data_IF_591059065921
#
_entry.id   IF_591059065921
#
_cell.length_a   1.000
_cell.length_b   1.000
_cell.length_c   1.000
_cell.angle_alpha   90.00
_cell.angle_beta   90.00
_cell.angle_gamma   90.00
#
_symmetry.space_group_name_H-M   'P 1'
#
loop_
_entity.id
_entity.type
_entity.pdbx_description
1 polymer ?
#
# COMPACT_ATOMS: atom_id res chain seq x y z
N UNK A 1 -17.08 31.45 -16.49
CA UNK A 1 -17.29 31.33 -17.68
C UNK A 1 -17.76 30.67 -18.73
N UNK A 2 -18.20 30.74 -19.49
CA UNK A 2 -18.83 30.24 -20.39
C UNK A 2 -18.51 30.43 -22.03
N UNK A 3 -17.87 29.70 -21.99
CA UNK A 3 -16.76 29.12 -23.11
C UNK A 3 -17.47 28.48 -24.15
N UNK A 4 -18.06 29.33 -25.56
CA UNK A 4 -18.60 28.50 -26.80
C UNK A 4 -17.57 28.14 -27.37
N UNK A 5 -17.61 27.28 -28.01
CA UNK A 5 -17.12 26.02 -28.82
C UNK A 5 -17.20 25.90 -30.14
N UNK A 6 -16.67 26.50 -31.04
CA UNK A 6 -16.98 26.52 -32.68
C UNK A 6 -16.28 25.09 -32.52
N UNK A 7 -17.79 24.13 -33.53
CA UNK A 7 -17.53 22.65 -34.41
C UNK A 7 -17.14 23.36 -35.59
N UNK A 8 -15.66 23.00 -35.88
CA UNK A 8 -15.15 22.54 -37.34
C UNK A 8 -15.58 21.27 -38.06
N UNK A 9 -16.38 21.49 -39.06
CA UNK A 9 -16.72 20.17 -39.36
C UNK A 9 -15.78 19.68 -40.67
N UNK A 10 -15.31 18.38 -40.96
CA UNK A 10 -14.52 17.96 -42.68
C UNK A 10 -15.71 17.60 -43.44
N UNK A 11 -15.54 18.03 -44.83
CA UNK A 11 -16.49 17.34 -46.05
C UNK A 11 -16.48 15.67 -45.57
N UNK A 12 -15.24 14.94 -44.90
CA UNK A 12 -15.65 13.44 -44.63
C UNK A 12 -17.06 13.28 -43.37
N UNK A 13 -17.67 14.41 -42.88
CA UNK A 13 -18.74 14.05 -41.74
C UNK A 13 -18.06 13.65 -40.54
N UNK A 14 -16.82 14.36 -40.01
CA UNK A 14 -15.90 14.31 -39.07
C UNK A 14 -16.18 16.33 -38.76
N UNK A 15 -16.58 15.88 -37.12
CA UNK A 15 -16.47 17.25 -36.55
C UNK A 15 -15.80 16.97 -35.17
N UNK A 16 -14.87 18.20 -35.32
CA UNK A 16 -13.99 18.67 -33.56
C UNK A 16 -13.70 19.95 -33.47
N UNK A 17 -13.99 19.48 -32.05
CA UNK A 17 -13.52 21.12 -31.92
C UNK A 17 -12.04 21.52 -31.25
N UNK A 18 -11.80 22.72 -32.13
CA UNK A 18 -10.23 22.77 -31.89
C UNK A 18 -9.77 23.04 -30.55
N UNK A 19 -10.34 23.61 -30.00
CA UNK A 19 -10.33 24.45 -28.73
C UNK A 19 -10.30 23.47 -27.65
N UNK A 20 -10.98 22.64 -27.29
CA UNK A 20 -10.98 21.09 -26.78
C UNK A 20 -10.02 20.12 -26.30
N UNK A 21 -9.33 20.35 -27.83
CA UNK A 21 -7.60 19.61 -27.88
C UNK A 21 -6.75 20.38 -27.32
N UNK A 22 -7.04 22.18 -27.47
CA UNK A 22 -5.73 23.12 -26.82
C UNK A 22 -6.09 22.58 -25.32
N UNK A 23 -7.64 22.53 -24.97
CA UNK A 23 -7.45 22.49 -23.87
C UNK A 23 -7.16 21.21 -23.17
N UNK A 24 -6.83 20.00 -23.40
CA UNK A 24 -6.22 18.73 -23.14
C UNK A 24 -7.66 17.70 -23.02
N UNK A 25 -8.98 18.05 -23.48
CA UNK A 25 -9.80 17.83 -23.45
C UNK A 25 -10.74 16.86 -24.57
N UNK A 26 -10.54 15.32 -24.05
CA UNK A 26 -10.62 14.31 -25.00
C UNK A 26 -12.26 14.67 -26.05
N UNK A 27 -12.20 14.61 -26.89
CA UNK A 27 -13.52 14.28 -27.87
C UNK A 27 -14.66 13.97 -27.24
N UNK A 28 -15.89 14.36 -26.85
CA UNK A 28 -16.50 14.04 -26.32
C UNK A 28 -16.58 13.98 -25.19
N UNK A 29 -15.70 14.05 -24.26
CA UNK A 29 -15.48 14.79 -23.25
C UNK A 29 -15.88 15.99 -22.25
N UNK A 30 -16.68 16.27 -21.47
CA UNK A 30 -17.46 17.53 -20.97
C UNK A 30 -16.54 18.30 -20.22
N UNK A 31 -15.44 17.29 -19.11
CA UNK A 31 -14.63 17.28 -18.12
C UNK A 31 -13.04 17.60 -18.46
N UNK A 32 -12.37 18.85 -18.18
CA UNK A 32 -11.25 19.10 -18.10
C UNK A 32 -9.80 18.46 -17.24
N UNK A 33 -9.19 18.23 -17.59
CA UNK A 33 -8.00 17.30 -16.91
C UNK A 33 -7.76 17.77 -15.59
N UNK A 34 -7.81 19.25 -15.24
CA UNK A 34 -7.95 19.71 -14.06
C UNK A 34 -9.07 19.62 -12.74
N UNK A 35 -10.34 19.45 -13.47
CA UNK A 35 -11.63 19.17 -12.90
C UNK A 35 -11.44 17.34 -12.36
N UNK A 36 -11.12 16.80 -13.33
CA UNK A 36 -10.92 15.11 -13.40
C UNK A 36 -10.05 15.07 -12.41
N UNK A 37 -8.50 15.79 -12.33
CA UNK A 37 -7.82 15.95 -11.01
C UNK A 37 -8.52 15.99 -9.68
N UNK A 38 -9.21 16.85 -9.59
CA UNK A 38 -9.52 17.45 -8.25
C UNK A 38 -10.67 16.70 -8.80
N UNK A 39 -11.35 16.10 -8.80
CA UNK A 39 -13.32 15.27 -8.78
C UNK A 39 -12.07 13.66 -8.25
N UNK A 40 -11.24 13.31 -9.01
CA UNK A 40 -10.03 11.98 -8.75
C UNK A 40 -9.75 12.10 -6.92
N UNK A 41 -8.72 13.52 -6.47
CA UNK A 41 -8.62 13.81 -5.21
C UNK A 41 -9.34 13.73 -4.24
N UNK A 42 -11.16 14.41 -4.63
CA UNK A 42 -11.54 14.47 -3.64
C UNK A 42 -12.61 12.60 -3.60
N UNK A 43 -12.20 11.89 -4.46
CA UNK A 43 -12.69 10.63 -4.48
C UNK A 43 -11.60 9.68 -4.00
N UNK A 44 -10.50 9.95 -3.50
CA UNK A 44 -9.61 8.99 -3.02
C UNK A 44 -9.98 9.55 -1.11
N UNK A 45 -10.49 10.41 -0.82
CA UNK A 45 -10.72 10.88 0.38
C UNK A 45 -12.31 10.68 0.72
N UNK A 46 -13.15 11.06 0.22
CA UNK A 46 -14.66 10.59 -0.08
C UNK A 46 -15.52 9.88 -0.83
N UNK A 47 -16.33 9.49 -0.02
CA UNK A 47 -17.44 8.80 -1.30
C UNK A 47 -17.95 9.11 -2.47
N UNK A 48 -18.54 8.61 -3.55
CA UNK A 48 -18.43 9.93 -4.88
C UNK A 48 -19.37 10.77 -4.50
N UNK A 49 -20.66 9.98 -3.89
CA UNK A 49 -21.92 11.66 -3.46
C UNK A 49 -21.20 12.41 -3.05
N UNK A 50 -20.69 12.96 -1.31
CA UNK A 50 -19.81 14.08 -0.98
C UNK A 50 -18.66 14.79 -1.84
N UNK A 51 -17.95 13.77 -2.62
CA UNK A 51 -16.73 13.73 -3.39
C UNK A 51 -17.50 14.94 -4.38
N UNK A 52 -18.72 14.70 -5.08
CA UNK A 52 -19.43 15.75 -6.33
C UNK A 52 -19.68 16.74 -5.52
N UNK A 53 -20.10 16.67 -4.52
CA UNK A 53 -20.84 17.83 -3.64
C UNK A 53 -19.66 18.81 -3.14
N UNK A 54 -18.84 18.31 -2.81
CA UNK A 54 -17.44 19.44 -2.34
C UNK A 54 -16.88 19.89 -3.96
N UNK A 55 -16.71 19.38 -4.77
CA UNK A 55 -16.17 19.73 -6.02
C UNK A 55 -17.10 20.82 -6.26
N UNK A 56 -18.51 20.82 -6.33
CA UNK A 56 -19.67 22.12 -6.77
C UNK A 56 -19.10 23.09 -5.91
N UNK A 57 -19.26 22.83 -4.57
CA UNK A 57 -18.37 24.07 -3.61
C UNK A 57 -17.36 24.74 -3.83
N UNK A 58 -16.29 23.82 -4.16
CA UNK A 58 -14.69 24.63 -4.63
C UNK A 58 -15.01 24.97 -6.26
N UNK A 59 -15.69 24.61 -6.94
CA UNK A 59 -15.41 25.17 -8.39
C UNK A 59 -16.43 25.76 -8.82
N UNK A 60 -18.03 25.83 -8.45
CA UNK A 60 -18.82 26.33 -9.10
C UNK A 60 -19.64 25.49 -10.14
N UNK A 61 -18.78 23.82 -10.54
CA UNK A 61 -19.38 22.85 -11.43
C UNK A 61 -19.51 21.74 -10.51
N UNK A 62 -20.56 21.13 -11.39
CA UNK A 62 -21.45 20.30 -10.51
C UNK A 62 -20.98 18.87 -11.79
N UNK A 63 -20.15 17.80 -11.05
CA UNK A 63 -20.10 16.24 -11.39
C UNK A 63 -21.37 15.54 -10.94
N UNK A 64 -21.42 14.73 -11.85
CA UNK A 64 -22.47 13.53 -11.01
C UNK A 64 -21.85 12.24 -10.29
N UNK A 65 -22.23 11.51 -9.58
CA UNK A 65 -21.52 10.53 -8.91
C UNK A 65 -20.82 9.69 -9.29
N UNK A 66 -21.84 9.40 -10.80
CA UNK A 66 -21.69 8.38 -11.67
C UNK A 66 -20.43 9.00 -12.21
N UNK A 67 -20.09 10.20 -12.87
CA UNK A 67 -19.04 10.34 -13.55
C UNK A 67 -17.77 10.83 -12.54
N UNK A 68 -17.71 11.42 -11.11
CA UNK A 68 -16.88 11.24 -10.64
C UNK A 68 -16.20 9.32 -11.00
N UNK A 69 -17.19 8.15 -10.18
CA UNK A 69 -17.06 7.31 -10.44
C UNK A 69 -15.94 7.13 -11.62
N UNK A 70 -16.68 7.29 -13.14
CA UNK A 70 -16.37 6.89 -13.95
C UNK A 70 -14.75 8.06 -14.30
N UNK A 71 -14.61 8.53 -13.82
CA UNK A 71 -13.09 9.03 -13.87
C UNK A 71 -11.97 9.33 -12.84
N UNK A 72 -12.51 8.12 -11.62
CA UNK A 72 -11.67 7.11 -11.10
C UNK A 72 -11.48 5.85 -12.00
N UNK A 73 -12.30 5.40 -11.99
CA UNK A 73 -12.16 4.12 -12.78
C UNK A 73 -11.09 4.10 -14.11
N UNK A 74 -11.23 5.17 -14.47
CA UNK A 74 -10.20 5.43 -16.05
C UNK A 74 -8.95 5.89 -15.42
N UNK A 75 -8.81 6.86 -14.29
CA UNK A 75 -7.39 7.14 -14.20
C UNK A 75 -6.87 5.91 -12.96
N UNK A 76 -7.69 5.09 -12.47
CA UNK A 76 -7.12 4.07 -11.74
C UNK A 76 -6.57 2.81 -12.70
N UNK A 77 -7.22 2.74 -13.78
CA UNK A 77 -6.70 1.75 -14.73
C UNK A 77 -5.50 1.74 -15.64
N UNK A 78 -5.25 3.45 -15.31
CA UNK A 78 -4.15 3.59 -16.53
C UNK A 78 -2.84 4.12 -14.84
N UNK A 79 -3.33 4.21 -13.97
CA UNK A 79 -2.37 4.14 -12.68
C UNK A 79 -1.72 2.88 -12.56
N UNK A 80 -0.72 1.83 -12.67
CA UNK A 80 -0.01 1.04 -12.64
C UNK A 80 0.71 0.97 -11.42
N UNK A 81 1.11 0.30 -10.47
CA UNK A 81 1.67 0.11 -9.24
C UNK A 81 2.03 -1.14 -9.23
N UNK A 82 2.28 -1.97 -10.34
CA UNK A 82 2.80 -3.02 -10.07
C UNK A 82 4.31 -3.54 -11.00
N UNK A 83 4.35 -1.93 -11.53
CA UNK A 83 5.76 -1.56 -12.18
C UNK A 83 6.78 -1.43 -11.29
N UNK A 84 7.91 -1.99 -11.73
CA UNK A 84 9.08 -1.85 -10.90
C UNK A 84 10.05 -0.08 -11.37
N UNK A 85 10.24 0.42 -10.36
CA UNK A 85 10.95 1.42 -10.26
C UNK A 85 12.36 1.52 -10.41
N UNK A 86 12.97 2.01 -11.69
CA UNK A 86 14.03 1.95 -11.44
C UNK A 86 15.48 3.13 -11.08
N UNK A 87 14.73 3.85 -10.59
CA UNK A 87 15.34 5.43 -9.85
C UNK A 87 15.34 4.65 -8.44
N UNK A 88 15.21 3.77 -7.67
CA UNK A 88 15.29 2.98 -6.68
C UNK A 88 16.96 2.42 -6.03
N UNK A 89 17.50 3.44 -5.36
CA UNK A 89 18.45 3.35 -4.50
C UNK A 89 18.31 1.92 -3.61
N UNK A 90 19.86 2.22 -2.21
CA UNK A 90 19.47 1.19 -1.28
C UNK A 90 18.59 1.61 -0.67
N UNK A 91 17.48 0.70 -0.14
CA UNK A 91 17.06 0.39 0.91
C UNK A 91 17.15 0.07 2.57
N UNK A 92 16.93 0.34 3.29
CA UNK A 92 17.11 0.42 4.97
C UNK A 92 16.61 -0.61 5.74
N UNK A 93 14.86 -0.83 4.77
CA UNK A 93 14.00 -1.97 5.57
C UNK A 93 13.00 -1.66 4.32
N UNK A 94 12.70 -2.66 4.21
CA UNK A 94 11.44 -3.03 2.92
C UNK A 94 10.62 -3.72 3.76
N UNK A 95 9.12 -3.46 4.15
CA UNK A 95 8.35 -3.84 4.29
C UNK A 95 7.05 -4.18 3.58
N UNK A 96 6.50 -5.80 3.76
CA UNK A 96 5.59 -6.36 3.10
C UNK A 96 4.22 -6.79 3.80
N UNK A 97 3.50 -6.19 3.24
CA UNK A 97 1.91 -7.00 4.38
C UNK A 97 1.08 -7.22 2.96
N UNK A 98 -0.14 -7.41 3.83
CA UNK A 98 -1.24 -7.35 2.56
C UNK A 98 -2.52 -6.89 3.72
N UNK A 99 -3.73 -6.34 2.81
CA UNK A 99 -5.51 -6.93 3.73
C UNK A 99 -6.35 -7.27 2.69
N UNK A 100 -7.31 -7.74 3.43
CA UNK A 100 -8.13 -8.10 2.72
C UNK A 100 -9.82 -6.80 2.89
N UNK A 101 -9.96 -6.64 1.72
CA UNK A 101 -10.75 -5.74 1.52
C UNK A 101 -12.77 -6.13 0.77
N UNK A 102 -14.02 -6.20 1.15
CA UNK A 102 -15.01 -6.78 0.61
C UNK A 102 -14.90 -6.11 -0.42
N UNK A 103 -15.13 -6.80 -1.77
CA UNK A 103 -14.88 -7.08 -2.88
C UNK A 103 -15.94 -7.93 -3.48
N UNK A 104 -16.99 -8.08 -4.62
CA UNK A 104 -17.65 -8.97 -5.43
C UNK A 104 -19.11 -8.99 -5.57
N UNK A 105 -19.15 -9.91 -6.47
CA UNK A 105 -20.94 -9.60 -6.63
C UNK A 105 -21.50 -10.08 -5.38
N UNK A 106 -22.48 -9.67 -5.06
CA UNK A 106 -23.64 -10.37 -3.58
C UNK A 106 -23.96 -11.47 -4.42
N UNK A 107 -24.11 -12.70 -3.29
CA UNK A 107 -24.91 -14.27 -4.06
C UNK A 107 -25.94 -13.82 -3.00
N UNK A 108 -26.76 -13.14 -3.10
CA UNK A 108 -28.39 -13.41 -2.01
C UNK A 108 -27.88 -11.99 -0.76
N UNK A 109 -28.48 -12.48 0.05
CA UNK A 109 -28.09 -11.89 1.77
C UNK A 109 -27.13 -12.28 2.00
N UNK A 110 -26.15 -12.65 1.62
CA UNK A 110 -24.77 -13.04 2.36
C UNK A 110 -23.51 -12.26 1.63
N UNK A 111 -22.86 -11.23 1.98
CA UNK A 111 -21.83 -10.66 1.50
C UNK A 111 -20.97 -12.33 1.02
N UNK A 112 -20.12 -11.99 -0.23
CA UNK A 112 -19.35 -13.19 -0.48
C UNK A 112 -18.06 -12.90 0.68
N UNK A 113 -17.88 -13.80 1.07
CA UNK A 113 -17.05 -14.05 2.31
C UNK A 113 -15.36 -13.95 2.20
N UNK A 114 -15.19 -14.23 0.69
CA UNK A 114 -14.01 -13.95 0.16
C UNK A 114 -13.93 -12.39 -0.38
N UNK A 115 -13.12 -11.71 0.75
CA UNK A 115 -12.11 -10.35 -0.19
C UNK A 115 -11.44 -10.49 -0.77
N UNK A 116 -11.01 -9.57 -1.42
CA UNK A 116 -10.07 -8.99 -2.47
C UNK A 116 -8.69 -8.47 -1.54
N UNK A 117 -7.84 -9.46 -2.10
CA UNK A 117 -6.58 -8.82 -1.08
C UNK A 117 -5.86 -7.88 -2.26
N UNK A 118 -5.27 -7.11 -0.96
CA UNK A 118 -4.51 -6.05 -1.54
C UNK A 118 -3.13 -5.92 -0.97
N UNK A 119 -2.06 -6.17 -1.95
CA UNK A 119 -0.57 -6.47 -1.44
C UNK A 119 0.29 -5.39 -1.43
N UNK A 120 1.04 -4.82 -0.80
CA UNK A 120 1.91 -3.77 -0.55
C UNK A 120 3.58 -3.85 0.04
N UNK A 121 4.43 -3.47 -0.91
CA UNK A 121 5.54 -3.31 -0.85
C UNK A 121 5.95 -2.38 -0.21
N UNK A 122 6.63 -1.68 0.28
CA UNK A 122 6.87 -0.32 0.82
C UNK A 122 8.55 -0.04 1.35
N UNK A 123 9.64 0.58 0.80
CA UNK A 123 10.67 0.61 1.49
C UNK A 123 10.49 1.89 2.52
N UNK A 124 10.87 1.73 3.94
CA UNK A 124 11.31 2.43 5.01
C UNK A 124 12.63 3.16 4.84
N UNK A 125 12.85 4.56 4.01
CA UNK A 125 13.93 5.19 3.61
C UNK A 125 14.42 6.12 5.16
N UNK A 126 14.55 6.79 5.71
CA UNK A 126 14.90 7.71 7.17
C UNK A 126 14.03 7.99 7.93
N UNK A 127 14.33 8.85 8.96
CA UNK A 127 13.60 9.82 9.89
C UNK A 127 13.30 11.24 8.89
N UNK A 128 11.86 11.45 8.83
CA UNK A 128 12.12 12.80 8.73
C UNK A 128 12.06 13.12 9.54
N UNK A 129 13.61 14.24 10.28
CA UNK A 129 13.45 14.91 11.51
C UNK A 129 12.70 16.83 11.24
N UNK A 130 12.25 16.78 10.11
CA UNK A 130 11.71 18.41 10.01
C UNK A 130 10.32 18.97 10.47
N UNK A 131 10.26 17.89 11.60
CA UNK A 131 8.92 17.78 12.75
C UNK A 131 9.40 17.83 14.02
N UNK A 132 8.21 17.85 15.32
CA UNK A 132 8.81 18.30 16.38
C UNK A 132 8.47 16.48 16.65
N UNK A 133 8.08 15.53 15.96
CA UNK A 133 8.62 14.12 16.48
C UNK A 133 8.73 13.23 15.00
N UNK A 134 10.67 13.17 14.99
CA UNK A 134 10.85 12.60 13.85
C UNK A 134 10.19 11.22 13.42
N UNK A 135 9.77 11.06 12.20
CA UNK A 135 8.99 10.14 11.73
C UNK A 135 9.76 9.28 10.56
N UNK A 136 8.96 7.91 10.80
CA UNK A 136 9.78 7.16 9.58
C UNK A 136 9.31 7.74 7.96
N UNK A 137 9.70 8.12 7.03
CA UNK A 137 9.77 8.57 5.70
C UNK A 137 9.61 6.89 5.00
N UNK A 138 8.39 6.73 4.47
CA UNK A 138 8.00 5.53 3.77
C UNK A 138 7.94 6.08 1.86
N UNK A 139 7.99 5.17 1.04
CA UNK A 139 8.30 5.35 -0.33
C UNK A 139 7.72 3.86 -0.90
N UNK A 140 6.40 3.77 -1.60
CA UNK A 140 5.79 2.92 -2.65
C UNK A 140 6.29 2.16 -3.54
N UNK A 141 7.13 1.22 -2.89
CA UNK A 141 8.21 0.46 -3.92
C UNK A 141 6.27 0.00 -5.05
N UNK A 142 5.12 -0.55 -4.77
CA UNK A 142 4.09 -1.19 -5.55
C UNK A 142 3.20 -1.74 -4.66
N UNK A 143 2.43 -1.97 -5.02
CA UNK A 143 1.17 -2.29 -4.56
C UNK A 143 0.15 -3.19 -5.86
N UNK A 144 0.14 -4.41 -5.09
CA UNK A 144 -1.06 -5.04 -6.25
C UNK A 144 -2.61 -5.56 -5.57
N UNK A 145 -3.86 -5.36 -6.41
CA UNK A 145 -4.85 -6.07 -5.90
C UNK A 145 -5.64 -6.86 -6.72
N UNK A 146 -5.85 -8.07 -6.19
CA UNK A 146 -6.74 -9.25 -6.44
C UNK A 146 -5.54 -10.53 -7.48
N UNK A 147 -4.40 -9.50 -7.23
CA UNK A 147 -3.20 -10.73 -7.99
C UNK A 147 -2.07 -11.72 -6.58
N UNK A 148 -1.68 -12.91 -7.38
CA UNK A 148 -0.95 -13.13 -6.49
C UNK A 148 0.27 -12.44 -5.48
N UNK A 149 0.69 -12.43 -4.53
CA UNK A 149 2.14 -12.11 -4.13
C UNK A 149 3.55 -12.36 -4.74
N UNK A 150 3.56 -12.77 -6.05
CA UNK A 150 4.61 -13.46 -7.21
C UNK A 150 4.32 -11.62 -8.23
N UNK A 151 3.07 -11.64 -8.01
CA UNK A 151 3.04 -9.81 -8.99
C UNK A 151 3.66 -8.99 -9.01
N UNK A 152 3.99 -8.78 -7.64
CA UNK A 152 5.24 -8.02 -7.09
C UNK A 152 7.14 -8.70 -7.06
N UNK A 153 7.25 -9.67 -7.76
CA UNK A 153 8.33 -10.44 -8.09
C UNK A 153 9.78 -8.64 -8.66
N UNK A 154 8.99 -8.24 -9.34
CA UNK A 154 10.20 -7.37 -10.03
C UNK A 154 10.18 -6.16 -9.20
N UNK A 155 8.75 -5.64 -8.69
CA UNK A 155 8.85 -4.53 -7.39
C UNK A 155 10.40 -4.68 -6.50
N UNK A 156 9.89 -5.63 -5.91
CA UNK A 156 10.39 -6.15 -4.71
C UNK A 156 12.25 -6.25 -5.26
N UNK A 157 12.28 -6.34 -6.23
CA UNK A 157 13.63 -6.56 -6.86
C UNK A 157 14.38 -5.37 -7.29
N UNK A 158 13.60 -4.38 -7.41
CA UNK A 158 13.92 -2.64 -8.14
C UNK A 158 14.79 -2.77 -7.04
N UNK A 159 15.09 -2.28 -5.90
CA UNK A 159 16.20 -1.77 -4.84
C UNK A 159 17.24 -2.52 -5.78
N UNK A 160 18.34 -1.49 -5.13
CA UNK A 160 19.50 -1.85 -5.25
C UNK A 160 20.07 -2.92 -4.38
N UNK A 161 19.99 -2.55 -3.00
CA UNK A 161 20.18 -3.19 -2.19
C UNK A 161 19.07 -3.16 -0.86
N UNK A 162 18.88 -4.67 -0.31
CA UNK A 162 18.14 -4.42 0.83
C UNK A 162 18.89 -4.42 2.02
N UNK A 163 18.36 -3.56 3.34
CA UNK A 163 18.72 -3.98 4.72
C UNK A 163 18.70 -5.41 5.49
N UNK A 164 17.16 -4.96 5.57
CA UNK A 164 16.34 -6.48 5.85
C UNK A 164 14.83 -6.14 5.12
N UNK A 165 13.86 -7.28 5.24
CA UNK A 165 12.75 -7.52 4.88
C UNK A 165 12.02 -7.97 5.59
N UNK A 166 10.72 -6.88 6.17
CA UNK A 166 10.06 -7.27 7.67
C UNK A 166 8.29 -7.74 6.74
N UNK A 167 8.00 -8.77 6.89
CA UNK A 167 6.39 -9.63 6.73
C UNK A 167 6.18 -9.56 7.86
N UNK A 168 4.75 -9.93 7.94
CA UNK A 168 3.34 -10.81 9.05
C UNK A 168 3.58 -12.26 8.80
N UNK A 169 4.80 -13.02 8.04
CA UNK A 169 4.66 -14.19 7.88
C UNK A 169 3.67 -14.75 6.89
N UNK A 170 3.00 -14.66 5.95
CA UNK A 170 2.14 -14.94 5.28
C UNK A 170 2.92 -16.15 4.06
N UNK A 171 2.59 -17.46 3.90
CA UNK A 171 3.37 -18.16 2.68
C UNK A 171 3.23 -17.60 1.51
N UNK A 172 2.47 -17.00 0.95
CA UNK A 172 2.55 -15.99 -0.37
C UNK A 172 3.31 -15.07 -0.37
N UNK A 173 4.18 -14.51 0.73
CA UNK A 173 4.97 -14.01 0.83
C UNK A 173 6.27 -14.45 0.85
N UNK A 174 6.71 -15.32 1.83
CA UNK A 174 7.71 -15.96 1.81
C UNK A 174 8.21 -16.43 0.34
N UNK A 175 6.73 -17.29 -0.21
CA UNK A 175 7.03 -17.67 -1.45
C UNK A 175 7.70 -16.90 -2.82
N UNK A 176 7.01 -15.54 -2.81
CA UNK A 176 7.33 -14.57 -3.24
C UNK A 176 8.43 -14.06 -2.75
N UNK A 177 9.66 -13.93 -1.56
CA UNK A 177 10.85 -13.75 -1.06
C UNK A 177 11.87 -14.41 -1.45
N UNK A 178 11.49 -16.12 -1.41
CA UNK A 178 12.40 -17.45 -1.41
C UNK A 178 13.23 -17.30 -3.25
N UNK A 179 12.06 -16.71 -3.96
CA UNK A 179 12.00 -16.25 -5.55
C UNK A 179 13.37 -15.39 -5.95
N UNK A 180 12.46 -14.15 -5.20
CA UNK A 180 13.15 -13.08 -5.26
C UNK A 180 14.25 -12.02 -4.73
N UNK A 181 14.32 -12.49 -3.48
CA UNK A 181 15.02 -12.29 -2.31
C UNK A 181 15.75 -13.16 -1.44
N UNK A 182 15.74 -14.34 -2.17
CA UNK A 182 16.61 -15.60 -1.21
C UNK A 182 17.71 -15.05 -0.01
N UNK A 183 18.70 -13.75 -0.07
CA UNK A 183 19.89 -13.79 0.07
C UNK A 183 19.64 -12.55 1.49
N UNK A 184 18.57 -12.01 1.30
CA UNK A 184 17.77 -10.63 2.14
C UNK A 184 17.48 -10.97 3.86
N UNK A 185 18.17 -10.47 4.44
CA UNK A 185 17.42 -11.23 5.89
C UNK A 185 15.97 -10.65 5.95
N UNK A 186 15.38 -11.96 6.42
CA UNK A 186 14.04 -11.80 6.79
C UNK A 186 13.72 -11.63 8.48
N UNK A 187 12.63 -10.51 8.79
CA UNK A 187 12.27 -10.57 10.06
C UNK A 187 10.68 -11.08 9.93
N UNK A 188 9.87 -11.68 10.95
CA UNK A 188 8.17 -11.39 11.12
C UNK A 188 8.04 -10.05 12.14
N UNK A 189 7.36 -10.04 11.44
CA UNK A 189 6.73 -8.67 12.33
C UNK A 189 6.19 -9.04 14.05
N UNK A 190 6.95 -8.82 14.55
CA UNK A 190 7.08 -8.43 16.16
C UNK A 190 5.23 -8.55 16.58
N UNK A 191 4.65 -7.63 16.26
CA UNK A 191 2.77 -7.40 16.63
C UNK A 191 2.25 -8.49 15.87
N UNK A 192 2.73 -9.02 14.77
CA UNK A 192 1.74 -10.26 13.81
C UNK A 192 1.77 -11.21 14.73
N UNK A 193 3.03 -11.84 15.14
CA UNK A 193 3.36 -12.92 15.56
C UNK A 193 3.26 -12.87 17.29
N UNK A 194 2.90 -11.67 18.01
CA UNK A 194 2.08 -11.52 19.26
C UNK A 194 0.53 -11.76 19.58
N UNK A 195 -0.03 -11.58 18.25
CA UNK A 195 -1.61 -11.36 17.58
C UNK A 195 -1.42 -13.00 17.64
N UNK A 196 -0.90 -13.72 16.72
CA UNK A 196 -0.58 -15.34 16.54
C UNK A 196 -0.58 -15.89 17.47
N UNK A 197 0.54 -15.71 18.54
CA UNK A 197 0.87 -16.54 19.52
C UNK A 197 -0.54 -16.76 20.37
N UNK A 198 -1.36 -15.87 20.42
CA UNK A 198 -2.41 -15.13 21.56
C UNK A 198 -3.88 -16.01 20.97
N UNK A 199 -3.80 -16.12 19.60
CA UNK A 199 -4.59 -17.02 18.75
C UNK A 199 -4.42 -18.71 18.79
N UNK A 200 -3.17 -19.02 19.29
CA UNK A 200 -2.67 -20.47 19.12
C UNK A 200 -3.22 -21.07 20.85
N UNK A 201 -2.77 -20.10 21.59
CA UNK A 201 -3.05 -19.99 23.26
C UNK A 201 -4.21 -20.44 23.24
N UNK A 202 -5.32 -19.87 22.43
CA UNK A 202 -6.92 -20.09 22.43
C UNK A 202 -7.17 -21.41 21.23
N UNK A 203 -6.66 -21.96 21.08
CA UNK A 203 -6.63 -23.20 20.21
C UNK A 203 -6.13 -24.28 21.51
N UNK A 204 -4.97 -23.87 21.93
CA UNK A 204 -4.65 -24.91 22.95
C UNK A 204 -5.35 -24.86 24.06
N UNK A 205 -6.52 -23.72 24.08
CA UNK A 205 -7.94 -24.02 25.32
C UNK A 205 -7.09 -22.94 26.16
N UNK A 206 -6.48 -22.28 26.75
CA UNK A 206 -6.48 -20.79 27.53
C UNK A 206 -7.57 -20.09 27.25
N UNK A 207 -7.95 -19.61 28.43
CA UNK A 207 -8.66 -18.71 28.73
C UNK A 207 -8.43 -17.95 28.51
N UNK A 208 -9.54 -16.70 27.65
CA UNK A 208 -9.38 -15.17 27.39
C UNK A 208 -8.49 -14.34 28.38
N UNK A 209 -8.94 -14.30 29.21
CA UNK A 209 -7.86 -13.77 30.36
C UNK A 209 -6.85 -13.86 30.25
N UNK A 210 -6.40 -14.98 30.04
CA UNK A 210 -4.49 -15.55 30.41
C UNK A 210 -4.07 -15.11 29.56
N UNK A 211 -4.79 -15.29 28.12
CA UNK A 211 -3.82 -15.31 26.72
C UNK A 211 -2.92 -14.39 27.11
N UNK A 212 -2.72 -13.21 27.22
CA UNK A 212 -2.16 -11.61 27.45
C UNK A 212 -1.06 -11.65 27.96
N UNK A 213 -1.08 -12.17 29.22
CA UNK A 213 0.24 -12.76 30.01
C UNK A 213 0.87 -13.69 30.24
N UNK A 214 0.03 -14.90 29.16
CA UNK A 214 1.13 -16.02 28.77
C UNK A 214 1.67 -15.71 27.11
N UNK A 215 1.22 -15.10 26.30
CA UNK A 215 1.42 -14.27 25.15
C UNK A 215 3.35 -13.28 25.48
N UNK A 216 2.71 -12.78 26.00
CA UNK A 216 4.10 -11.80 26.99
C UNK A 216 4.96 -12.34 27.85
N UNK A 217 4.89 -13.36 28.34
CA UNK A 217 5.97 -14.57 28.88
C UNK A 217 6.54 -15.52 27.74
N UNK A 218 6.20 -15.80 27.01
CA UNK A 218 6.42 -16.72 26.16
C UNK A 218 7.37 -15.77 24.94
N UNK A 219 7.11 -14.27 24.81
CA UNK A 219 7.31 -13.60 23.50
C UNK A 219 8.56 -12.92 24.00
N UNK A 220 8.51 -11.87 25.24
CA UNK A 220 9.08 -10.63 25.78
C UNK A 220 10.49 -11.39 26.02
N UNK A 221 11.12 -12.39 26.47
CA UNK A 221 12.26 -13.16 26.74
C UNK A 221 13.40 -12.61 25.08
N UNK A 222 12.40 -13.29 24.17
CA UNK A 222 13.31 -13.42 22.84
C UNK A 222 13.00 -12.32 22.41
N UNK A 223 12.26 -11.09 22.68
CA UNK A 223 12.22 -9.94 21.88
C UNK A 223 12.86 -8.92 22.42
N UNK A 224 12.96 -9.18 23.70
CA UNK A 224 13.94 -7.87 24.59
C UNK A 224 15.40 -8.67 24.58
N UNK A 225 15.92 -9.66 24.12
CA UNK A 225 17.34 -9.99 24.23
C UNK A 225 18.11 -9.15 23.66
N UNK A 226 19.33 -8.64 24.21
CA UNK A 226 19.57 -8.09 23.67
C UNK A 226 21.06 -8.10 22.41
N UNK A 227 21.08 -9.71 22.45
CA UNK A 227 21.76 -10.45 20.94
C UNK A 227 21.43 -11.76 20.74
N UNK A 228 21.29 -11.36 19.23
CA UNK A 228 20.84 -12.80 18.12
C UNK A 228 20.61 -14.31 19.13
N UNK A 229 21.78 -14.49 19.85
CA UNK A 229 22.12 -15.74 20.66
C UNK A 229 21.59 -15.79 21.81
N UNK A 230 21.03 -14.98 22.61
CA UNK A 230 20.50 -15.07 23.61
C UNK A 230 18.79 -14.54 23.14
N UNK A 231 18.33 -14.26 22.24
CA UNK A 231 17.26 -14.49 21.15
C UNK A 231 16.61 -15.78 21.00
N UNK A 232 18.15 -16.15 20.07
CA UNK A 232 17.64 -17.68 19.74
C UNK A 232 17.46 -18.81 21.38
N UNK A 233 18.63 -18.48 22.47
CA UNK A 233 18.12 -18.82 23.70
C UNK A 233 17.09 -19.10 24.14
N UNK A 234 16.70 -17.71 24.37
CA UNK A 234 15.30 -17.70 24.90
C UNK A 234 13.96 -18.04 23.98
N UNK A 235 14.26 -18.25 22.59
CA UNK A 235 13.28 -19.40 21.91
C UNK A 235 12.81 -20.73 22.37
N UNK A 236 13.92 -21.27 22.34
CA UNK A 236 14.10 -22.86 23.00
C UNK A 236 13.49 -22.82 24.18
N UNK A 237 13.81 -21.88 24.98
CA UNK A 237 13.28 -21.85 26.52
C UNK A 237 11.38 -21.75 26.44
N UNK A 238 11.55 -20.78 26.25
CA UNK A 238 10.16 -20.51 25.42
C UNK A 238 9.20 -21.71 24.76
N UNK A 239 9.50 -22.33 23.76
CA UNK A 239 9.49 -23.95 22.94
C UNK A 239 9.47 -24.45 24.44
N UNK A 240 9.68 -24.72 25.06
CA UNK A 240 10.14 -26.08 25.85
C UNK A 240 9.26 -25.64 27.54
N UNK A 241 8.77 -23.86 27.56
CA UNK A 241 8.11 -23.98 28.70
C UNK A 241 6.04 -24.07 28.09
N UNK A 242 6.39 -24.12 26.35
CA UNK A 242 5.04 -24.01 25.98
C UNK A 242 4.41 -25.67 25.82
N UNK A 243 5.76 -26.51 25.79
CA UNK A 243 5.33 -28.03 25.55
C UNK A 243 4.96 -28.65 27.01
N UNK A 244 5.92 -27.69 28.23
CA UNK A 244 5.80 -28.63 29.27
C UNK A 244 4.16 -28.53 30.13
N UNK A 245 3.37 -27.04 29.23
CA UNK A 245 2.15 -27.01 29.49
C UNK A 245 0.99 -27.47 28.41
N UNK A 246 1.32 -28.10 27.92
CA UNK A 246 0.56 -28.46 26.37
C UNK A 246 0.13 -27.69 25.59
N UNK A 247 0.82 -26.42 25.49
CA UNK A 247 0.60 -25.58 24.50
C UNK A 247 1.14 -25.58 23.16
N UNK A 248 0.61 -26.33 22.98
CA UNK A 248 1.28 -27.53 21.28
C UNK A 248 0.74 -26.63 20.17
N UNK A 249 -0.15 -25.64 19.85
CA UNK A 249 -0.11 -24.89 19.00
C UNK A 249 0.98 -23.74 19.04
N UNK A 250 1.25 -23.44 20.33
CA UNK A 250 1.73 -22.01 20.56
C UNK A 250 2.98 -22.54 20.15
N UNK A 251 3.87 -23.48 20.68
CA UNK A 251 4.76 -24.42 20.32
C UNK A 251 5.46 -24.45 19.18
N UNK A 252 4.54 -25.04 18.27
CA UNK A 252 4.42 -25.09 16.81
C UNK A 252 4.70 -24.01 15.91
N UNK A 253 4.11 -22.66 16.29
CA UNK A 253 4.36 -21.41 15.93
C UNK A 253 5.48 -20.71 16.30
N UNK A 254 5.93 -21.04 18.06
CA UNK A 254 7.33 -20.70 17.66
C UNK A 254 8.46 -21.18 17.09
N UNK A 255 8.51 -22.68 16.54
CA UNK A 255 9.14 -23.43 15.93
C UNK A 255 9.05 -22.87 14.32
N UNK A 256 8.39 -22.82 14.19
CA UNK A 256 7.48 -22.25 12.30
C UNK A 256 8.68 -20.63 12.28
N UNK A 257 8.22 -19.79 13.46
CA UNK A 257 8.66 -18.58 13.00
C UNK A 257 9.97 -17.75 13.43
N UNK A 258 10.67 -18.76 14.51
CA UNK A 258 11.68 -18.52 15.74
C UNK A 258 12.38 -18.19 14.80
N UNK A 259 13.41 -18.65 13.73
CA UNK A 259 14.47 -18.01 13.40
C UNK A 259 14.59 -16.77 13.01
N UNK A 260 13.37 -16.00 12.49
CA UNK A 260 12.82 -15.12 11.90
C UNK A 260 13.04 -14.43 12.76
N UNK A 261 12.20 -14.06 14.44
CA UNK A 261 12.31 -13.31 15.50
C UNK A 261 13.13 -12.49 15.67
N UNK A 262 14.50 -13.28 15.41
CA UNK A 262 15.82 -12.30 16.17
C UNK A 262 16.34 -11.79 14.85
N UNK A 263 15.73 -11.63 14.16
CA UNK A 263 16.86 -11.30 12.47
C UNK A 263 16.95 -9.79 12.72
N UNK A 264 16.06 -8.76 13.42
CA UNK A 264 16.86 -7.69 13.61
C UNK A 264 18.18 -6.96 14.59
N UNK A 265 18.10 -7.98 15.30
CA UNK A 265 19.37 -8.30 16.14
C UNK A 265 20.54 -8.41 15.53
N UNK A 266 20.43 -9.63 14.85
CA UNK A 266 21.23 -9.72 14.12
C UNK A 266 22.21 -8.59 13.06
N UNK A 267 21.52 -7.65 11.98
CA UNK A 267 21.33 -6.67 11.53
C UNK A 267 21.50 -5.28 12.31
N UNK A 268 21.06 -5.23 13.56
CA UNK A 268 21.42 -3.91 14.35
C UNK A 268 22.80 -3.82 13.89
N UNK A 269 23.85 -4.85 14.63
CA UNK A 269 25.55 -4.22 14.11
C UNK A 269 25.91 -4.31 12.95
N UNK A 270 25.32 -4.74 12.15
CA UNK A 270 26.32 -4.70 10.86
C UNK A 270 26.26 -3.36 10.13
N UNK A 271 27.07 -2.70 9.36
CA UNK A 271 27.38 -1.81 9.13
C UNK A 271 26.75 -1.71 7.17
N UNK A 272 24.85 -2.22 7.20
CA UNK A 272 24.10 -2.15 6.36
C UNK A 272 23.54 -0.78 6.72
N UNK A 273 22.79 -0.63 5.40
CA UNK A 273 22.14 0.80 5.10
C UNK A 273 21.39 1.32 6.21
N UNK A 274 20.57 0.67 7.05
CA UNK A 274 19.90 1.18 7.83
C UNK A 274 20.15 2.25 8.88
N UNK A 275 21.73 1.96 9.23
CA UNK A 275 22.47 2.81 9.47
C UNK A 275 23.12 4.18 9.51
N UNK A 276 22.86 4.04 7.79
CA UNK A 276 22.63 5.14 7.09
C UNK A 276 21.83 6.03 7.05
N UNK A 277 20.15 5.90 7.26
CA UNK A 277 19.29 6.45 7.35
C UNK A 277 19.14 7.40 8.69
N UNK A 278 20.03 7.26 9.43
CA UNK A 278 19.75 7.67 11.13
C UNK A 278 19.28 7.41 11.91
N UNK A 279 19.00 5.96 11.75
CA UNK A 279 17.79 5.46 12.54
C UNK A 279 18.53 4.03 13.95
N UNK A 280 18.24 4.36 14.92
CA UNK A 280 18.58 3.81 16.63
C UNK A 280 18.82 2.01 15.84
N UNK A 281 17.84 1.75 15.42
CA UNK A 281 17.91 0.09 15.36
C UNK A 281 16.89 -0.02 13.66
N UNK A 282 17.29 -1.38 13.41
CA UNK A 282 16.19 -1.99 12.19
C UNK A 282 14.82 -1.83 12.38
N UNK A 283 14.22 -2.11 11.48
CA UNK A 283 12.34 -2.07 11.60
C UNK A 283 12.49 -3.92 12.31
N UNK A 284 11.21 -3.86 12.80
CA UNK A 284 10.97 -5.66 12.99
C UNK A 284 9.51 -5.40 13.37
N UNK A 285 8.68 -4.25 12.71
CA UNK A 285 7.50 -4.45 12.48
C UNK A 285 7.19 -3.65 11.54
N UNK A 286 5.41 -4.23 11.08
CA UNK A 286 5.06 -3.93 9.71
C UNK A 286 4.08 -2.53 10.32
N UNK A 287 3.86 -2.44 11.54
CA UNK A 287 3.02 -1.00 11.75
C UNK A 287 2.85 0.30 11.03
N UNK A 288 3.74 0.68 10.30
CA UNK A 288 3.94 1.94 9.45
C UNK A 288 2.92 1.23 8.60
N UNK A 289 2.62 0.63 7.62
CA UNK A 289 1.85 -0.06 6.46
C UNK A 289 0.50 -0.49 7.26
N UNK A 290 0.84 -0.73 8.44
CA UNK A 290 -1.11 -0.65 9.00
C UNK A 290 -1.90 0.56 8.41
N UNK A 291 -1.19 1.47 8.75
CA UNK A 291 -1.84 2.96 8.95
C UNK A 291 -1.90 2.92 7.91
N UNK A 292 -1.13 2.76 6.33
CA UNK A 292 -2.09 2.96 5.01
C UNK A 292 -2.83 1.97 4.68
N UNK A 293 -2.91 0.83 5.08
CA UNK A 293 -3.87 -0.27 5.05
C UNK A 293 -5.30 0.25 5.86
N UNK A 294 -5.34 0.70 7.22
CA UNK A 294 -6.27 1.41 7.64
C UNK A 294 -6.43 2.66 6.65
N UNK A 295 -5.75 3.56 6.10
CA UNK A 295 -6.22 4.35 4.98
C UNK A 295 -7.73 3.85 3.98
N UNK A 296 -6.98 2.97 3.37
CA UNK A 296 -7.60 2.06 1.75
C UNK A 296 -8.66 1.68 2.74
N UNK A 297 -8.91 1.06 3.22
CA UNK A 297 -9.60 0.37 4.34
C UNK A 297 -10.97 1.55 4.82
N UNK A 298 -10.56 2.30 5.03
CA UNK A 298 -11.84 3.18 5.72
C UNK A 298 -12.48 3.95 4.31
N UNK A 299 -11.67 3.62 3.02
CA UNK A 299 -12.10 4.08 2.09
C UNK A 299 -13.24 3.19 1.28
N UNK A 300 -12.52 1.98 1.26
CA UNK A 300 -13.50 1.18 0.29
C UNK A 300 -14.41 -0.40 1.20
N UNK A 301 -14.02 -0.39 2.59
CA UNK A 301 -14.68 -1.01 3.43
C UNK A 301 -15.79 -0.70 4.36
N UNK A 302 -16.10 1.13 3.88
CA UNK A 302 -17.22 1.51 4.56
C UNK A 302 -18.67 0.57 4.49
N UNK A 303 -19.38 0.38 5.43
CA UNK A 303 -21.05 -0.50 5.42
C UNK A 303 -21.28 0.07 4.20
N UNK A 304 -22.06 -0.59 3.64
CA UNK A 304 -23.07 -0.34 2.51
C UNK A 304 -22.20 -0.02 0.77
N UNK A 305 -20.90 -0.07 0.76
CA UNK A 305 -20.04 -0.13 -0.51
C UNK A 305 -20.24 -1.00 -0.88
N UNK A 306 -20.53 -0.87 -2.27
CA UNK A 306 -20.24 -2.35 -3.38
C UNK A 306 -19.08 -2.23 -3.99
N UNK A 307 -17.92 -2.99 -4.37
CA UNK A 307 -17.43 -2.62 -4.81
C UNK A 307 -16.80 -4.08 -5.95
N UNK A 308 -17.03 -3.80 -7.56
CA UNK A 308 -15.98 -4.96 -7.98
C UNK A 308 -15.20 -4.55 -8.19
N UNK A 309 -14.14 -6.12 -8.38
CA UNK A 309 -12.16 -6.22 -8.43
C UNK A 309 -11.92 -4.97 -9.11
N UNK A 310 -12.13 -4.38 -10.26
CA UNK A 310 -11.85 -3.61 -11.16
C UNK A 310 -11.76 -2.24 -10.16
N UNK A 311 -12.92 -2.16 -9.43
CA UNK A 311 -13.24 -0.46 -9.30
C UNK A 311 -12.17 -0.20 -7.55
N UNK A 312 -12.17 -1.49 -6.94
CA UNK A 312 -11.54 -1.72 -5.67
C UNK A 312 -9.84 -1.49 -6.17
N UNK A 313 -9.39 -1.99 -7.44
CA UNK A 313 -8.17 -1.77 -7.67
C UNK A 313 -7.54 -0.44 -8.15
N UNK A 314 -9.15 0.49 -8.85
CA UNK A 314 -8.94 1.57 -9.67
C UNK A 314 -8.79 2.61 -8.42
N UNK A 315 -9.64 2.33 -7.27
CA UNK A 315 -9.58 3.16 -6.09
C UNK A 315 -8.08 2.91 -5.19
N UNK A 316 -7.73 1.22 -5.53
CA UNK A 316 -6.51 1.91 -4.17
C UNK A 316 -5.17 2.57 -4.90
N UNK A 317 -5.15 1.71 -6.23
CA UNK A 317 -3.94 2.50 -6.81
C UNK A 317 -3.72 3.86 -6.79
N UNK A 318 -5.33 4.58 -7.01
CA UNK A 318 -5.29 6.12 -6.64
C UNK A 318 -5.12 6.67 -5.51
N UNK A 319 -5.59 5.61 -4.03
CA UNK A 319 -5.23 6.01 -2.77
C UNK A 319 -3.97 5.92 -2.74
N UNK A 320 -3.11 5.55 -2.98
CA UNK A 320 -1.76 4.72 -2.81
C UNK A 320 -1.18 6.09 -3.34
N UNK A 321 -1.05 5.96 -4.90
CA UNK A 321 -0.31 7.34 -5.91
C UNK A 321 -0.59 8.42 -4.69
N UNK A 322 -1.69 8.87 -4.88
CA UNK A 322 -1.62 10.11 -4.06
C UNK A 322 -1.03 10.45 -2.88
N UNK A 323 -0.84 9.44 -1.67
CA UNK A 323 -0.45 9.13 -0.36
C UNK A 323 1.19 9.54 -0.46
N UNK A 324 1.62 8.93 -1.85
CA UNK A 324 2.78 8.50 -1.80
C UNK A 324 3.62 9.73 -2.35
N UNK A 325 2.99 10.45 -3.24
CA UNK A 325 3.16 11.19 -4.34
C UNK A 325 4.04 10.42 -5.41
N UNK A 326 3.58 9.48 -5.32
CA UNK A 326 4.22 8.20 -6.02
C UNK A 326 3.74 8.80 -7.73
N UNK A 327 5.47 8.89 -8.91
CA UNK A 327 5.42 9.47 -9.67
C UNK A 327 4.12 8.93 -11.25
N UNK A 328 3.42 7.69 -10.87
CA UNK A 328 2.39 7.41 -11.32
C UNK A 328 1.24 8.11 -11.17
N UNK A 329 1.11 9.07 -10.13
CA UNK A 329 -0.09 9.93 -9.86
C UNK A 329 -0.01 10.91 -10.50
N UNK A 330 1.47 12.15 -10.70
CA UNK A 330 1.73 12.64 -11.12
C UNK A 330 1.52 12.43 -13.12
N UNK A 331 2.53 11.25 -13.77
CA UNK A 331 2.14 11.00 -14.67
C UNK A 331 0.58 10.94 -15.01
N UNK A 332 -0.42 11.28 -14.45
CA UNK A 332 -1.57 10.59 -14.65
C UNK A 332 -2.22 12.03 -15.18
N UNK A 333 -1.76 13.21 -14.87
CA UNK A 333 -2.29 14.22 -14.22
C UNK A 333 -1.21 15.51 -15.28
N UNK A 334 -0.57 15.15 -15.56
CA UNK A 334 0.44 16.08 -16.45
C UNK A 334 0.79 15.88 -17.86
N UNK A 335 -0.26 15.62 -18.59
CA UNK A 335 -0.37 14.80 -20.13
C UNK A 335 0.46 15.87 -20.80
N UNK A 336 1.59 16.12 -21.52
CA UNK A 336 2.13 16.27 -22.39
C UNK A 336 1.92 17.46 -23.03
N UNK A 337 0.53 16.74 -23.43
CA UNK A 337 -0.07 17.58 -24.53
C UNK A 337 -0.65 18.76 -24.56
N UNK A 338 -0.77 19.52 -23.09
CA UNK A 338 -1.40 20.48 -22.14
C UNK A 338 -0.69 21.42 -22.57
N UNK A 339 0.66 21.26 -21.35
CA UNK A 339 2.32 22.08 -21.59
C UNK A 339 2.82 22.20 -22.88
N UNK A 340 2.91 21.49 -23.74
CA UNK A 340 3.36 21.94 -25.10
C UNK A 340 2.83 22.76 -25.72
N UNK A 341 1.83 22.83 -26.25
CA UNK A 341 0.04 23.76 -26.18
C UNK A 341 0.48 25.08 -25.99
N UNK A 342 0.73 25.61 -24.66
CA UNK A 342 1.08 26.34 -24.31
C UNK A 342 2.29 27.35 -24.36
N UNK A 343 3.55 26.54 -24.12
CA UNK A 343 5.18 26.60 -24.82
C UNK A 343 4.61 26.87 -26.14
N UNK A 344 4.34 26.68 -27.30
CA UNK A 344 3.91 26.97 -28.60
C UNK A 344 3.10 28.16 -28.86
N UNK A 345 2.40 28.33 -28.19
CA UNK A 345 1.44 29.92 -28.26
C UNK A 345 2.28 30.95 -27.68
N UNK A 346 3.01 30.72 -26.67
CA UNK A 346 4.00 32.10 -26.23
C UNK A 346 5.49 32.46 -27.53
N UNK A 347 5.37 31.18 -28.31
CA UNK A 347 6.56 31.43 -29.52
C UNK A 347 6.03 32.74 -31.05
N UNK A 348 5.05 32.83 -30.78
CA UNK A 348 4.43 33.45 -32.41
C UNK A 348 3.94 34.74 -32.04
N UNK A 349 4.62 35.49 -30.52
CA UNK A 349 4.57 37.02 -30.66
C UNK A 349 5.87 37.40 -30.83
N UNK A 350 6.64 37.20 -32.19
CA UNK A 350 7.38 38.06 -33.06
C UNK A 350 7.48 38.58 -34.31
#
# INVERSE_FOLDING_TARGET
MELTLAQVGCRCGRRFAPLLQLLGVDHGSRVSPGLARRAAELATELPFARAAAQLLTETGHGLSPATVRRIVARAGERCDLTLPRSDVGDVPAMLIDGTRVPAGPRHGRRRSARGVEVNLACAVMGRDVTGRRPRASMELLGASVALPWLSLHDVVRSPKAIGIVVTDGDNGIDGLLDRALPEVPRQHCTFHVQHYIRLRLWQDGVAFKDREALADRLLAPILTAPTRGRSLQALEESITLADDHDFNYAAQHLRNVGSQLSTWQAVRHSRRPWRMSGRSRPEHTTSLLERTMREINRRVDPPGNRWLVPGVRSMVHLVLARRFDHPAWRALWNDAGTVKVWAGLRGSTE
#
